data_IF_830088794188
#
_entry.id   IF_830088794188
#
_cell.length_a   1.000
_cell.length_b   1.000
_cell.length_c   1.000
_cell.angle_alpha   90.00
_cell.angle_beta   90.00
_cell.angle_gamma   90.00
#
_symmetry.space_group_name_H-M   'P 1'
#
loop_
_entity.id
_entity.type
_entity.pdbx_description
1 polymer ?
#
# COMPACT_ATOMS: atom_id res chain seq x y z
N UNK A 1 1.01 -21.86 6.29
CA UNK A 1 0.75 -21.66 4.68
C UNK A 1 0.54 -19.90 4.05
N UNK A 2 0.21 -19.32 3.78
CA UNK A 2 -0.41 -18.31 3.40
C UNK A 2 -1.19 -18.93 1.93
N UNK A 3 -2.55 -18.47 2.46
CA UNK A 3 -3.16 -18.39 0.59
C UNK A 3 -2.84 -17.71 -0.10
N UNK A 4 -2.92 -18.37 -1.36
CA UNK A 4 -2.82 -17.98 -2.83
C UNK A 4 -3.90 -16.48 -2.80
N UNK A 5 -3.41 -15.92 -3.92
CA UNK A 5 -3.70 -14.60 -4.51
C UNK A 5 -5.22 -14.88 -4.54
N UNK A 6 -5.19 -15.73 -5.31
CA UNK A 6 -6.69 -16.49 -6.11
C UNK A 6 -7.88 -16.78 -5.17
N UNK A 7 -7.62 -17.78 -3.89
CA UNK A 7 -8.27 -18.00 -2.77
C UNK A 7 -8.76 -16.88 -1.66
N UNK A 8 -7.64 -15.79 -1.61
CA UNK A 8 -7.91 -14.49 -1.24
C UNK A 8 -9.00 -13.86 -1.71
N UNK A 9 -9.24 -13.74 -3.40
CA UNK A 9 -10.04 -12.98 -3.80
C UNK A 9 -11.41 -14.16 -4.09
N UNK A 10 -11.26 -15.38 -4.07
CA UNK A 10 -12.26 -16.54 -3.80
C UNK A 10 -13.10 -16.10 -2.35
N UNK A 11 -12.43 -15.72 -0.85
CA UNK A 11 -12.72 -15.30 0.01
C UNK A 11 -13.42 -14.06 -0.16
N UNK A 12 -12.59 -13.13 -0.41
CA UNK A 12 -13.28 -11.53 -0.62
C UNK A 12 -15.02 -11.86 -1.15
N UNK A 13 -14.96 -12.40 -2.07
CA UNK A 13 -16.02 -12.19 -3.16
C UNK A 13 -16.83 -13.02 -2.09
N UNK A 14 -16.73 -14.28 -1.87
CA UNK A 14 -18.30 -15.06 -1.05
C UNK A 14 -18.48 -14.02 0.28
N UNK A 15 -17.42 -13.15 0.96
CA UNK A 15 -17.57 -12.41 1.88
C UNK A 15 -18.84 -11.39 1.86
N UNK A 16 -18.24 -10.64 0.64
CA UNK A 16 -19.26 -9.76 0.22
C UNK A 16 -20.64 -10.55 -0.36
N UNK A 17 -20.56 -11.26 -1.10
CA UNK A 17 -21.80 -12.18 -1.55
C UNK A 17 -22.51 -12.60 -0.05
N UNK A 18 -22.03 -13.07 1.02
CA UNK A 18 -22.77 -13.08 2.12
C UNK A 18 -22.72 -11.53 3.05
N UNK A 19 -23.01 -10.31 2.51
CA UNK A 19 -23.41 -9.60 2.73
C UNK A 19 -22.13 -8.72 4.30
N UNK A 20 -21.05 -8.88 4.07
CA UNK A 20 -20.22 -9.06 5.45
C UNK A 20 -20.39 -10.21 6.52
N UNK A 21 -21.26 -11.54 6.41
CA UNK A 21 -21.29 -12.33 7.36
C UNK A 21 -20.23 -12.78 7.55
N UNK A 22 -19.60 -12.89 7.83
CA UNK A 22 -17.96 -14.03 7.88
C UNK A 22 -18.14 -15.26 8.04
N UNK A 23 -19.42 -15.71 9.15
CA UNK A 23 -19.36 -16.80 9.48
C UNK A 23 -20.44 -17.49 8.10
N UNK A 24 -21.25 -16.95 7.80
CA UNK A 24 -21.90 -17.54 6.56
C UNK A 24 -21.30 -17.60 5.74
N UNK A 25 -20.20 -16.75 5.59
CA UNK A 25 -18.98 -16.58 3.95
C UNK A 25 -17.91 -17.67 4.47
N UNK A 26 -17.65 -18.07 5.53
CA UNK A 26 -16.84 -19.71 6.03
C UNK A 26 -17.73 -20.68 5.58
N UNK A 27 -19.20 -20.91 5.97
CA UNK A 27 -19.64 -22.14 5.61
C UNK A 27 -20.20 -21.76 3.92
N UNK A 28 -19.93 -21.25 3.51
CA UNK A 28 -20.28 -20.89 1.99
C UNK A 28 -19.05 -21.02 1.14
N UNK A 29 -18.02 -20.72 1.52
CA UNK A 29 -16.62 -21.34 1.13
C UNK A 29 -16.61 -22.17 0.85
N UNK A 30 -16.96 -23.42 2.13
CA UNK A 30 -16.62 -25.15 1.89
C UNK A 30 -17.49 -25.43 1.35
N UNK A 31 -19.12 -24.90 0.80
CA UNK A 31 -19.74 -25.24 -0.11
C UNK A 31 -19.40 -25.32 -1.42
N UNK A 32 -19.15 -24.14 -2.02
CA UNK A 32 -18.73 -24.09 -3.23
C UNK A 32 -17.26 -24.75 -3.23
N UNK A 33 -16.23 -24.63 -2.78
CA UNK A 33 -15.06 -25.08 -2.83
C UNK A 33 -14.82 -26.65 -2.62
N UNK A 34 -15.51 -27.30 -2.64
CA UNK A 34 -15.06 -28.81 -2.06
C UNK A 34 -13.85 -29.36 -2.48
N UNK A 35 -13.28 -30.06 -0.89
CA UNK A 35 -12.34 -30.86 -1.74
C UNK A 35 -10.80 -30.00 -1.70
N UNK A 36 -11.00 -29.11 -0.77
CA UNK A 36 -9.60 -28.05 -0.63
C UNK A 36 -8.88 -28.72 0.13
N UNK A 37 -7.56 -28.92 0.21
CA UNK A 37 -6.53 -28.96 1.31
C UNK A 37 -6.57 -28.50 3.10
N UNK A 38 -7.20 -27.15 2.70
CA UNK A 38 -7.78 -26.20 4.00
C UNK A 38 -8.52 -25.36 3.98
N UNK A 39 -9.67 -25.25 4.73
CA UNK A 39 -10.44 -24.32 4.60
C UNK A 39 -10.34 -22.91 5.59
N UNK A 40 -10.83 -21.76 5.09
CA UNK A 40 -10.30 -20.50 6.08
C UNK A 40 -11.41 -20.52 7.29
N UNK A 41 -10.35 -20.22 8.61
CA UNK A 41 -11.57 -19.69 9.63
C UNK A 41 -12.20 -18.14 9.44
N UNK A 42 -13.34 -17.97 9.59
CA UNK A 42 -14.24 -16.28 9.37
C UNK A 42 -12.99 -15.28 9.53
N UNK A 43 -12.61 -15.07 10.58
CA UNK A 43 -11.61 -14.07 10.89
C UNK A 43 -10.83 -13.86 9.32
N UNK A 44 -10.51 -15.04 8.81
CA UNK A 44 -9.50 -14.28 7.63
C UNK A 44 -10.54 -13.50 6.34
N UNK A 45 -11.52 -13.86 6.61
CA UNK A 45 -12.74 -13.02 5.35
C UNK A 45 -12.68 -11.84 5.92
N UNK A 46 -12.80 -11.34 7.02
CA UNK A 46 -12.78 -10.10 7.38
C UNK A 46 -11.34 -9.51 7.68
N UNK A 47 -10.55 -10.22 7.31
CA UNK A 47 -8.67 -9.61 7.37
C UNK A 47 -8.76 -9.60 6.29
N UNK A 48 -9.20 -10.10 5.19
CA UNK A 48 -8.84 -9.93 3.40
C UNK A 48 -9.60 -8.58 3.30
N UNK A 49 -11.24 -8.58 3.70
CA UNK A 49 -11.91 -7.44 2.94
C UNK A 49 -10.60 -6.07 3.78
N UNK A 50 -10.74 -6.07 5.18
CA UNK A 50 -9.76 -4.86 5.93
C UNK A 50 -8.61 -4.58 5.11
N UNK A 51 -7.93 -5.47 4.52
CA UNK A 51 -6.41 -5.30 3.38
C UNK A 51 -6.84 -4.59 2.45
N UNK A 52 -7.87 -4.81 2.22
CA UNK A 52 -8.28 -4.41 0.48
C UNK A 52 -9.31 -3.10 1.05
N UNK A 53 -9.91 -2.68 2.22
CA UNK A 53 -10.45 -1.65 2.40
C UNK A 53 -8.82 -0.32 2.69
N UNK A 54 -7.83 -0.76 3.17
CA UNK A 54 -6.48 -0.67 3.47
C UNK A 54 -5.64 0.04 2.34
N UNK A 55 -6.31 -0.03 0.96
CA UNK A 55 -5.12 -0.76 0.02
C UNK A 55 -4.23 -1.52 -0.32
N UNK A 56 -4.30 -2.87 1.21
CA UNK A 56 -3.07 -3.45 0.85
C UNK A 56 -3.53 -4.92 -0.05
N UNK A 57 -2.69 -6.09 -0.27
CA UNK A 57 -2.69 -6.91 -1.11
C UNK A 57 -2.43 -7.66 -0.75
N UNK A 58 -3.78 -8.80 0.39
CA UNK A 58 -3.31 -10.10 1.30
C UNK A 58 -2.33 -11.05 0.54
N UNK A 59 -1.42 -11.53 1.36
CA UNK A 59 -0.71 -12.39 1.30
C UNK A 59 1.02 -12.41 0.55
N UNK A 60 0.99 -10.72 0.27
CA UNK A 60 2.16 -10.12 0.02
C UNK A 60 2.77 -9.26 1.21
N UNK A 61 3.44 -10.22 1.70
CA UNK A 61 4.27 -9.61 3.23
C UNK A 61 5.89 -8.94 2.30
N UNK A 62 6.35 -9.03 1.05
CA UNK A 62 7.28 -8.11 0.56
C UNK A 62 7.00 -6.85 -0.54
N UNK A 63 6.18 -6.35 -0.31
CA UNK A 63 6.05 -4.71 -1.14
C UNK A 63 6.26 -3.79 -0.66
N UNK A 64 5.23 -3.72 0.53
CA UNK A 64 5.26 -2.96 1.68
C UNK A 64 6.71 -2.53 1.95
N UNK A 65 7.58 -2.17 1.92
CA UNK A 65 8.69 -1.72 1.81
C UNK A 65 8.61 -1.33 3.77
N UNK A 66 9.85 -1.03 4.25
CA UNK A 66 9.85 -0.39 5.46
C UNK A 66 9.33 0.87 5.34
N UNK A 67 8.37 1.09 6.45
CA UNK A 67 7.23 2.53 5.75
C UNK A 67 8.15 3.88 6.30
N UNK A 68 8.13 4.10 5.14
CA UNK A 68 9.30 5.44 5.32
C UNK A 68 9.06 6.34 6.50
N UNK A 69 9.39 6.58 7.56
CA UNK A 69 9.75 6.99 8.60
C UNK A 69 9.16 8.40 8.96
N UNK A 70 9.35 9.41 7.63
CA UNK A 70 8.69 10.88 7.18
C UNK A 70 8.07 10.86 6.28
N UNK A 71 6.93 10.42 6.38
CA UNK A 71 5.91 10.80 5.15
C UNK A 71 5.65 12.50 5.03
N UNK A 72 5.32 12.90 6.28
CA UNK A 72 5.44 14.59 6.33
C UNK A 72 6.86 15.46 5.72
N UNK A 73 7.77 14.27 6.13
CA UNK A 73 9.05 15.05 5.19
C UNK A 73 8.97 14.95 3.81
N UNK A 74 8.16 14.06 3.27
CA UNK A 74 8.34 14.13 1.90
C UNK A 74 7.31 15.03 1.10
N UNK A 75 5.75 15.29 1.76
CA UNK A 75 5.04 16.62 1.47
C UNK A 75 5.96 17.97 1.67
N UNK A 76 6.56 18.35 2.85
CA UNK A 76 7.84 19.26 2.68
C UNK A 76 8.43 19.52 1.30
N UNK A 77 9.49 18.30 0.97
CA UNK A 77 10.23 18.17 0.12
C UNK A 77 9.42 18.38 -1.50
N UNK A 78 8.25 18.07 -1.82
CA UNK A 78 7.42 18.45 -2.47
C UNK A 78 7.10 20.09 -2.75
N UNK A 79 6.26 20.27 -1.55
CA UNK A 79 6.21 22.10 -1.54
C UNK A 79 7.00 22.89 -1.97
N UNK A 80 8.36 22.63 -1.22
CA UNK A 80 9.62 23.18 -1.45
C UNK A 80 9.84 23.33 -3.05
N UNK A 81 9.87 22.01 -3.77
CA UNK A 81 9.76 21.86 -5.20
C UNK A 81 9.19 22.84 -6.11
N UNK A 82 7.62 22.53 -5.70
CA UNK A 82 6.26 23.59 -6.52
C UNK A 82 6.67 24.91 -5.85
N UNK A 83 6.85 25.48 -5.09
CA UNK A 83 6.66 26.78 -4.22
C UNK A 83 7.94 27.85 -5.47
N UNK A 84 9.21 27.03 -5.11
CA UNK A 84 10.25 27.78 -6.24
C UNK A 84 10.87 26.92 -7.33
N UNK A 85 10.35 26.49 -8.49
CA UNK A 85 11.24 25.02 -9.18
C UNK A 85 12.67 25.76 -9.70
N UNK A 86 12.91 27.02 -9.26
CA UNK A 86 13.89 27.84 -9.93
C UNK A 86 15.10 26.80 -8.47
N UNK A 87 14.89 26.08 -7.37
CA UNK A 87 15.46 25.77 -6.16
C UNK A 87 15.91 24.41 -6.53
N UNK A 88 17.66 24.44 -6.45
CA UNK A 88 18.27 22.91 -6.63
C UNK A 88 18.09 22.17 -5.75
N UNK A 89 18.01 20.71 -5.48
CA UNK A 89 17.69 19.81 -5.29
C UNK A 89 19.09 19.82 -3.99
N UNK A 90 20.16 20.49 -3.81
CA UNK A 90 21.47 20.81 -3.23
C UNK A 90 20.47 21.55 -1.57
N UNK A 91 19.58 22.87 -2.26
CA UNK A 91 19.14 23.66 -1.42
C UNK A 91 18.21 23.42 -0.41
N UNK A 92 17.07 22.26 -1.09
CA UNK A 92 16.33 21.53 -0.81
C UNK A 92 16.47 20.32 0.28
N UNK A 93 17.86 20.03 0.06
CA UNK A 93 18.77 18.88 1.33
C UNK A 93 19.02 19.66 2.20
N UNK A 94 19.18 21.06 1.91
CA UNK A 94 19.93 21.85 3.11
C UNK A 94 18.42 22.56 3.94
N UNK A 95 17.32 22.98 3.51
CA UNK A 95 16.59 23.30 4.17
C UNK A 95 15.64 22.41 5.07
N UNK A 96 15.63 21.53 4.31
CA UNK A 96 15.06 19.84 5.32
C UNK A 96 15.45 19.35 6.12
N UNK A 97 17.45 19.42 6.13
CA UNK A 97 18.05 18.46 6.94
C UNK A 97 17.70 16.63 5.96
N UNK A 98 17.33 17.03 5.19
CA UNK A 98 17.01 15.32 4.11
C UNK A 98 18.15 15.49 3.47
N UNK A 99 19.01 14.09 3.58
CA UNK A 99 20.04 13.47 2.41
C UNK A 99 19.50 14.11 0.95
N UNK A 100 20.41 14.79 -0.07
CA UNK A 100 20.30 15.19 -1.59
C UNK A 100 19.76 13.91 -2.10
N UNK A 101 20.00 12.60 -1.45
CA UNK A 101 19.86 11.74 -2.86
C UNK A 101 18.15 11.64 -2.58
N UNK A 102 17.60 11.43 -0.50
CA UNK A 102 16.38 10.78 -1.05
C UNK A 102 15.43 11.96 -1.32
N UNK A 103 16.52 13.55 -1.35
CA UNK A 103 15.52 14.68 -2.12
C UNK A 103 15.31 14.35 -3.70
N UNK A 104 16.22 13.59 -4.20
CA UNK A 104 16.58 13.98 -5.44
C UNK A 104 14.96 12.41 -5.80
N UNK A 105 15.29 11.52 -5.24
CA UNK A 105 14.35 10.18 -5.32
C UNK A 105 12.72 10.74 -4.99
N UNK A 106 12.73 11.61 -4.21
CA UNK A 106 11.20 12.30 -4.00
C UNK A 106 11.28 12.87 -5.22
N UNK A 107 11.54 13.95 -5.12
CA UNK A 107 11.42 14.84 -6.48
C UNK A 107 11.26 13.95 -8.33
N UNK A 108 11.77 13.08 -8.25
CA UNK A 108 12.03 12.04 -9.48
C UNK A 108 10.62 11.41 -9.32
N UNK A 109 9.77 10.79 -8.15
CA UNK A 109 8.74 9.76 -8.13
C UNK A 109 7.12 10.64 -8.38
N UNK A 110 7.49 12.22 -7.77
CA UNK A 110 6.83 12.99 -7.92
C UNK A 110 7.02 13.92 -9.31
N UNK A 111 7.58 13.73 -10.26
CA UNK A 111 7.98 13.68 -11.62
C UNK A 111 7.91 15.56 -11.81
N UNK A 112 8.67 16.03 -10.33
CA UNK A 112 8.54 17.13 -10.49
C UNK A 112 10.45 17.51 -11.11
N UNK A 113 10.50 18.81 -11.67
CA UNK A 113 11.85 19.08 -12.32
C UNK A 113 12.24 20.53 -11.94
N UNK A 114 12.43 20.94 -10.77
CA UNK A 114 13.22 21.87 -10.36
C UNK A 114 14.72 22.21 -11.17
N UNK A 115 14.69 23.17 -12.07
CA UNK A 115 15.99 23.55 -12.61
C UNK A 115 16.57 24.60 -12.20
N UNK A 116 17.79 25.43 -12.15
CA UNK A 116 18.32 26.34 -11.85
C UNK A 116 18.42 27.19 -12.40
N UNK A 117 17.98 28.59 -12.74
CA UNK A 117 18.08 29.89 -13.31
C UNK A 117 19.68 29.97 -13.00
N UNK A 118 20.43 30.50 -13.97
CA UNK A 118 21.97 30.73 -13.89
C UNK A 118 21.66 32.02 -14.39
#
# INVERSE_FOLDING_TARGET
MPYTVREYAEMHFVYGFCNGNARAAERGYRERFPGRERYPDYRVFQRVHNAYVEGQIPGNPHRAGRPYENADAEDDIVEMALEEPSTSVRRISRRSGIPTTTVHRIVRRNQLHPYHVQ
#
